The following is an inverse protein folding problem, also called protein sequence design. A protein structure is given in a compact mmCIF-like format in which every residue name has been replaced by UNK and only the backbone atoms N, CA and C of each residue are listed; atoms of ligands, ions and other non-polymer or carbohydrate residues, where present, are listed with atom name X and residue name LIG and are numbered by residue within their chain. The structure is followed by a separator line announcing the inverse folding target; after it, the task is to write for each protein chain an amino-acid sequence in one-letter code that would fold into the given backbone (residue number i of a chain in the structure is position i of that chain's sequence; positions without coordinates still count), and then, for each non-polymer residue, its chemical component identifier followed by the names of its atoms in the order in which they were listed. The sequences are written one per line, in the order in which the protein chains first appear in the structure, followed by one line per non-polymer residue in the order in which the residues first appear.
data_IF_114978121057
#
_entry.id   IF_114978121057
#
_cell.length_a   1.000
_cell.length_b   1.000
_cell.length_c   1.000
_cell.angle_alpha   90.00
_cell.angle_beta   90.00
_cell.angle_gamma   90.00
#
_symmetry.space_group_name_H-M   'P 1'
#
loop_
_entity.id
_entity.type
_entity.pdbx_description
1 polymer ?
#
# COMPACT_ATOMS: atom_id res chain seq x y z
N UNK A 1 4.38 43.09 -22.48
CA UNK A 1 4.41 42.07 -21.08
C UNK A 1 3.11 42.86 -20.34
N UNK A 2 1.75 42.82 -20.77
CA UNK A 2 0.49 43.10 -19.98
C UNK A 2 -0.68 42.49 -20.33
N UNK A 3 -0.91 41.44 -21.11
CA UNK A 3 -1.95 40.93 -21.57
C UNK A 3 -2.53 39.56 -20.57
N UNK A 4 -1.56 38.79 -19.79
CA UNK A 4 -1.92 37.52 -19.17
C UNK A 4 -2.06 38.13 -17.96
N UNK A 5 -2.57 39.37 -17.02
CA UNK A 5 -2.68 39.32 -15.81
C UNK A 5 -4.38 40.24 -15.79
N UNK A 6 -5.27 40.07 -17.01
CA UNK A 6 -6.40 40.13 -17.01
C UNK A 6 -7.19 38.65 -17.51
N UNK A 7 -6.77 37.54 -17.96
CA UNK A 7 -7.11 36.00 -18.01
C UNK A 7 -7.30 36.04 -16.65
N UNK A 8 -6.86 35.94 -16.10
CA UNK A 8 -6.59 35.35 -14.25
C UNK A 8 -7.76 35.66 -13.32
N UNK A 9 -8.24 36.96 -13.45
CA UNK A 9 -9.29 37.46 -12.98
C UNK A 9 -11.09 37.30 -13.07
N UNK A 10 -10.98 36.84 -14.43
CA UNK A 10 -12.51 36.50 -15.12
C UNK A 10 -13.10 34.98 -14.80
N UNK A 11 -11.66 33.50 -14.34
CA UNK A 11 -12.39 32.48 -13.81
C UNK A 11 -12.73 32.07 -12.39
N UNK A 12 -12.26 33.13 -11.69
CA UNK A 12 -12.61 33.16 -9.98
C UNK A 12 -13.93 33.64 -9.97
N UNK A 13 -14.94 33.74 -10.96
CA UNK A 13 -15.97 34.35 -10.58
C UNK A 13 -17.66 33.78 -11.14
N UNK A 14 -17.13 32.25 -11.83
CA UNK A 14 -18.40 31.73 -12.33
C UNK A 14 -18.74 30.50 -11.54
N UNK A 15 -18.32 30.02 -10.43
CA UNK A 15 -18.55 28.89 -9.74
C UNK A 15 -19.22 29.00 -8.18
N UNK A 16 -20.49 29.74 -8.26
CA UNK A 16 -20.81 30.39 -6.93
C UNK A 16 -22.55 30.29 -6.92
N UNK A 17 -23.13 29.27 -8.43
CA UNK A 17 -24.69 29.90 -8.79
C UNK A 17 -24.92 28.15 -8.70
N UNK A 18 -25.31 27.40 -8.32
CA UNK A 18 -26.34 26.77 -7.92
C UNK A 18 -26.65 25.71 -6.47
N UNK A 19 -27.42 27.09 -6.57
CA UNK A 19 -28.54 26.71 -5.04
C UNK A 19 -29.57 26.98 -5.05
N UNK A 20 -30.14 25.91 -5.80
CA UNK A 20 -31.55 25.89 -5.78
C UNK A 20 -31.95 24.11 -6.27
N UNK A 21 -33.44 23.60 -5.93
CA UNK A 21 -34.52 23.80 -5.01
C UNK A 21 -35.21 22.33 -4.87
N UNK A 22 -35.58 22.13 -4.10
CA UNK A 22 -36.67 20.95 -4.14
C UNK A 22 -37.10 20.78 -2.70
N UNK A 23 -38.55 21.62 -2.46
CA UNK A 23 -39.28 21.86 -2.74
C UNK A 23 -40.57 21.18 -1.64
N UNK A 24 -41.24 21.80 -0.98
CA UNK A 24 -41.87 21.33 -0.01
C UNK A 24 -43.12 20.66 -0.44
N UNK A 25 -43.51 19.19 -0.19
CA UNK A 25 -45.04 18.59 0.05
C UNK A 25 -45.26 18.12 1.18
N UNK A 26 -46.04 18.21 1.42
CA UNK A 26 -46.42 18.05 2.97
C UNK A 26 -47.72 17.31 2.13
N UNK A 27 -47.87 15.56 2.55
CA UNK A 27 -48.81 15.00 2.50
C UNK A 27 -49.54 14.79 3.93
N UNK A 28 -50.81 16.07 4.37
CA UNK A 28 -51.30 14.99 5.47
C UNK A 28 -51.44 13.21 6.03
N UNK A 29 -51.24 12.89 7.07
CA UNK A 29 -50.94 11.23 7.49
C UNK A 29 -51.50 11.89 9.03
N UNK A 30 -53.10 10.97 8.86
CA UNK A 30 -53.92 10.71 9.98
C UNK A 30 -53.22 10.08 11.35
N UNK A 31 -53.48 10.78 12.39
CA UNK A 31 -52.90 10.36 13.91
C UNK A 31 -53.27 9.56 14.38
N UNK A 32 -52.94 8.19 14.02
CA UNK A 32 -53.12 6.59 14.75
C UNK A 32 -51.88 6.87 15.49
N UNK A 33 -52.67 6.56 17.03
CA UNK A 33 -51.00 6.08 17.99
C UNK A 33 -50.68 5.02 17.45
N UNK A 34 -49.78 4.71 16.65
CA UNK A 34 -49.05 3.45 16.35
C UNK A 34 -47.86 3.19 17.39
N UNK A 35 -48.35 2.37 18.12
CA UNK A 35 -46.93 1.82 19.03
C UNK A 35 -45.74 2.10 18.42
N UNK A 36 -44.69 3.25 19.31
CA UNK A 36 -43.72 3.24 18.24
C UNK A 36 -42.35 1.65 18.93
N UNK A 37 -42.28 1.23 17.42
CA UNK A 37 -41.70 -0.16 17.64
C UNK A 37 -39.83 0.35 17.88
N UNK A 38 -39.63 0.28 18.82
CA UNK A 38 -37.79 0.75 18.81
C UNK A 38 -37.37 -0.30 17.75
N UNK A 39 -36.39 0.12 16.80
CA UNK A 39 -35.75 -0.54 15.98
C UNK A 39 -34.89 -1.79 16.88
N UNK A 40 -34.83 -2.51 16.88
CA UNK A 40 -34.37 -3.89 16.94
C UNK A 40 -32.94 -3.29 16.93
N UNK A 41 -31.27 -3.35 17.91
CA UNK A 41 -30.05 -3.04 17.24
C UNK A 41 -30.20 -4.32 16.67
N UNK A 42 -30.09 -4.63 15.56
CA UNK A 42 -29.77 -5.96 14.80
C UNK A 42 -28.35 -5.66 14.96
N UNK A 43 -27.48 -6.49 16.21
CA UNK A 43 -26.14 -7.05 16.17
C UNK A 43 -25.52 -7.79 14.97
N UNK A 44 -25.15 -6.88 14.04
CA UNK A 44 -24.32 -7.37 12.96
C UNK A 44 -23.13 -8.31 13.54
N UNK A 45 -23.50 -9.33 13.99
CA UNK A 45 -21.45 -10.28 13.95
C UNK A 45 -21.19 -9.94 12.70
N UNK A 46 -20.50 -8.43 12.69
CA UNK A 46 -19.45 -8.66 11.19
C UNK A 46 -17.98 -9.60 12.30
N UNK A 47 -17.65 -10.32 11.24
CA UNK A 47 -16.83 -11.28 11.71
C UNK A 47 -15.30 -10.52 11.99
N UNK A 48 -14.95 -11.08 13.05
CA UNK A 48 -13.16 -10.62 13.37
C UNK A 48 -12.47 -10.67 12.60
N UNK A 49 -11.69 -9.72 11.86
CA UNK A 49 -10.78 -9.91 11.09
C UNK A 49 -9.10 -10.78 11.38
N UNK A 50 -9.11 -10.33 13.19
CA UNK A 50 -7.75 -10.96 13.61
C UNK A 50 -8.44 -12.35 14.39
N UNK A 51 -9.60 -13.09 13.85
CA UNK A 51 -9.99 -14.61 14.40
C UNK A 51 -9.15 -15.48 13.35
N UNK A 52 -8.39 -16.64 14.05
CA UNK A 52 -7.91 -17.30 13.27
C UNK A 52 -8.36 -17.90 11.87
N UNK A 53 -9.38 -18.78 12.02
CA UNK A 53 -10.21 -18.76 10.85
C UNK A 53 -10.33 -17.09 10.03
N UNK A 54 -10.04 -16.46 9.66
CA UNK A 54 -9.94 -14.90 8.76
C UNK A 54 -8.54 -14.45 8.68
N UNK A 55 -7.36 -15.21 9.45
CA UNK A 55 -6.32 -14.55 9.44
C UNK A 55 -5.65 -14.70 7.91
N UNK A 56 -5.40 -15.68 7.17
CA UNK A 56 -5.38 -16.20 5.68
C UNK A 56 -5.77 -15.36 4.74
N UNK A 57 -7.00 -15.06 5.09
CA UNK A 57 -7.44 -14.26 3.41
C UNK A 57 -7.37 -12.69 4.06
N UNK A 58 -7.12 -12.16 5.82
CA UNK A 58 -6.72 -10.70 5.52
C UNK A 58 -5.38 -10.85 5.56
N UNK A 59 -4.24 -11.52 5.61
CA UNK A 59 -2.57 -11.47 5.12
C UNK A 59 -2.67 -11.71 3.63
N UNK A 60 -3.48 -12.13 3.31
CA UNK A 60 -3.60 -12.50 1.80
C UNK A 60 -3.44 -11.37 0.86
N UNK A 61 -4.44 -9.75 1.59
CA UNK A 61 -4.95 -9.21 0.92
C UNK A 61 -3.43 -8.07 0.83
N UNK A 62 -2.76 -8.37 1.92
CA UNK A 62 -1.85 -7.61 1.92
C UNK A 62 -0.73 -8.33 1.28
N UNK A 63 -0.33 -9.38 0.85
CA UNK A 63 0.16 -10.39 -0.04
C UNK A 63 0.18 -10.11 -1.52
N UNK A 64 -1.19 -9.66 -1.73
CA UNK A 64 -0.96 -9.61 -3.30
C UNK A 64 -0.22 -8.17 -3.53
N UNK A 65 -0.59 -7.25 -2.83
CA UNK A 65 0.17 -6.16 -3.45
C UNK A 65 1.38 -6.03 -2.95
N UNK A 66 1.94 -6.91 -2.37
CA UNK A 66 3.61 -7.21 -2.28
C UNK A 66 3.89 -7.94 -3.60
N UNK A 67 3.53 -9.35 -3.79
CA UNK A 67 3.69 -9.60 -5.10
C UNK A 67 3.37 -9.24 -6.55
N UNK A 68 2.60 -7.89 -6.62
CA UNK A 68 2.56 -6.82 -7.47
C UNK A 68 3.75 -5.90 -7.84
N UNK A 69 4.19 -5.80 -6.73
CA UNK A 69 5.20 -4.84 -6.40
C UNK A 69 6.00 -5.81 -6.54
N UNK A 70 6.57 -6.92 -6.06
CA UNK A 70 8.26 -7.77 -6.65
C UNK A 70 8.16 -8.08 -7.65
N UNK A 71 7.01 -8.40 -8.96
CA UNK A 71 7.33 -8.42 -9.88
C UNK A 71 7.42 -6.90 -10.50
N UNK A 72 6.90 -5.77 -10.26
CA UNK A 72 6.70 -4.87 -11.18
C UNK A 72 8.36 -4.22 -11.05
N UNK A 73 9.08 -4.43 -9.73
CA UNK A 73 10.08 -3.93 -9.24
C UNK A 73 11.38 -5.17 -9.79
N UNK A 74 10.88 -5.85 -10.17
CA UNK A 74 11.67 -7.20 -11.04
C UNK A 74 11.86 -6.47 -12.33
N UNK A 75 10.87 -6.20 -12.92
CA UNK A 75 10.53 -5.54 -14.14
C UNK A 75 11.47 -4.70 -14.24
N UNK A 76 11.60 -3.41 -13.39
CA UNK A 76 12.25 -2.07 -13.45
C UNK A 76 13.78 -2.55 -13.53
N UNK A 77 14.09 -3.07 -12.76
CA UNK A 77 15.37 -3.43 -12.08
C UNK A 77 16.26 -4.19 -13.37
N UNK A 78 15.44 -4.92 -14.64
CA UNK A 78 16.00 -4.95 -15.57
C UNK A 78 15.70 -3.35 -16.79
N UNK A 79 15.26 -2.50 -16.55
CA UNK A 79 15.03 -1.48 -17.52
C UNK A 79 16.32 -0.92 -17.61
N UNK A 80 16.72 0.18 -18.64
CA UNK A 80 17.83 1.26 -18.69
C UNK A 80 17.01 2.52 -18.20
N UNK A 81 18.48 2.87 -17.50
CA UNK A 81 17.76 4.07 -16.40
C UNK A 81 17.10 5.65 -17.26
N UNK A 82 17.22 5.52 -18.55
CA UNK A 82 16.37 6.25 -19.48
C UNK A 82 14.34 5.77 -19.00
N UNK A 83 14.24 4.52 -19.03
CA UNK A 83 13.00 4.14 -18.86
C UNK A 83 12.19 3.93 -17.39
N UNK A 84 13.43 4.21 -16.72
CA UNK A 84 12.80 4.05 -15.24
C UNK A 84 11.84 4.92 -14.49
N UNK A 85 11.88 5.80 -15.13
CA UNK A 85 10.42 6.97 -14.74
C UNK A 85 9.20 6.03 -14.77
N UNK A 86 9.14 6.01 -15.41
CA UNK A 86 7.46 4.98 -15.98
C UNK A 86 7.52 4.00 -14.73
N UNK A 87 8.34 3.38 -14.46
CA UNK A 87 9.07 1.94 -13.83
C UNK A 87 8.63 2.57 -12.49
N UNK A 88 8.79 3.60 -12.05
CA UNK A 88 9.15 4.30 -10.88
C UNK A 88 6.77 4.37 -10.40
N UNK A 89 6.84 4.88 -11.54
CA UNK A 89 5.47 5.97 -11.35
C UNK A 89 4.72 4.86 -11.57
N UNK A 90 4.62 3.32 -11.46
CA UNK A 90 4.02 2.01 -11.49
C UNK A 90 4.15 1.41 -10.14
N UNK A 91 5.12 1.79 -9.82
CA UNK A 91 5.40 0.93 -8.56
C UNK A 91 4.94 2.13 -7.27
N UNK A 92 5.05 3.56 -7.54
CA UNK A 92 4.24 4.18 -6.39
C UNK A 92 2.82 4.13 -6.36
N UNK A 93 2.20 4.16 -7.51
CA UNK A 93 0.56 3.78 -7.64
C UNK A 93 0.57 2.06 -6.92
N UNK A 94 1.41 1.13 -6.96
CA UNK A 94 0.64 0.02 -6.34
C UNK A 94 1.21 -0.12 -4.81
N UNK A 95 2.16 1.05 -4.17
CA UNK A 95 2.66 1.09 -3.01
C UNK A 95 1.58 2.18 -2.21
N UNK A 96 0.58 2.82 -3.25
CA UNK A 96 -0.32 3.82 -2.45
C UNK A 96 -1.51 3.15 -2.45
N UNK A 97 -1.95 2.26 -3.15
CA UNK A 97 -2.78 1.10 -3.49
C UNK A 97 -2.52 0.39 -2.15
N UNK A 98 -1.35 -0.33 -1.78
CA UNK A 98 -0.98 -1.09 -0.78
C UNK A 98 -1.75 -0.54 0.56
N UNK A 99 -0.63 1.02 0.93
CA UNK A 99 -1.19 1.75 1.55
C UNK A 99 -2.31 2.15 1.93
N UNK A 100 -3.28 2.48 1.60
CA UNK A 100 -4.63 2.96 1.42
C UNK A 100 -5.66 1.20 1.70
N UNK A 101 -4.75 0.26 1.75
CA UNK A 101 -5.41 -1.01 1.89
C UNK A 101 -5.52 -1.06 3.35
N UNK A 102 -6.90 -1.31 3.75
CA UNK A 102 -7.80 -1.61 5.37
C UNK A 102 -6.34 -2.87 5.86
N UNK A 103 -6.24 -2.50 7.28
CA UNK A 103 -5.73 -3.60 7.69
C UNK A 103 -5.78 -3.70 8.99
N UNK A 104 -6.24 -4.88 9.38
CA UNK A 104 -7.00 -4.85 10.70
C UNK A 104 -5.43 -4.94 11.75
N UNK A 105 -5.32 -4.46 13.07
CA UNK A 105 -4.29 -4.10 13.80
C UNK A 105 -3.86 -5.41 14.16
N UNK A 106 -4.08 -6.93 14.29
CA UNK A 106 -3.18 -8.15 14.48
C UNK A 106 -1.99 -7.87 12.83
N UNK A 107 -2.32 -7.22 12.12
CA UNK A 107 -1.80 -7.08 10.79
C UNK A 107 -0.50 -6.36 10.64
N UNK A 108 -0.67 -4.96 11.60
CA UNK A 108 0.11 -3.80 11.59
C UNK A 108 1.24 -4.14 11.28
N UNK A 109 2.13 -4.80 11.75
CA UNK A 109 3.39 -5.69 11.86
C UNK A 109 3.78 -5.85 10.32
N UNK A 110 2.89 -6.54 9.36
CA UNK A 110 3.10 -7.03 7.99
C UNK A 110 3.04 -5.81 7.19
N UNK A 111 1.93 -4.93 8.02
CA UNK A 111 1.94 -4.01 6.41
C UNK A 111 3.18 -2.76 7.00
N UNK A 112 3.76 -2.64 7.87
CA UNK A 112 4.23 -1.89 8.55
C UNK A 112 6.44 -2.34 7.53
N UNK A 113 6.20 -4.15 7.27
CA UNK A 113 7.53 -3.88 6.77
C UNK A 113 7.29 -4.09 4.99
N UNK A 114 6.15 -4.26 4.78
CA UNK A 114 5.63 -4.01 3.25
C UNK A 114 5.98 -3.03 2.62
N UNK A 115 5.12 -2.08 3.74
CA UNK A 115 4.86 -0.35 2.96
C UNK A 115 6.93 0.13 3.35
N UNK A 116 7.33 -0.28 4.38
CA UNK A 116 8.92 0.39 4.12
C UNK A 116 9.86 -0.39 3.37
N UNK A 117 9.65 -1.41 2.68
CA UNK A 117 10.28 -2.44 1.87
C UNK A 117 9.70 -1.47 0.68
N UNK A 118 8.62 -1.54 0.08
CA UNK A 118 8.23 -0.13 -1.02
C UNK A 118 8.73 1.09 -0.80
N UNK A 119 9.02 1.81 -0.21
CA UNK A 119 8.91 2.71 0.05
C UNK A 119 10.88 2.62 -0.17
N UNK A 120 11.55 2.06 0.25
CA UNK A 120 13.47 1.50 -0.16
C UNK A 120 13.76 1.57 -1.25
N UNK A 121 12.82 0.50 -1.96
CA UNK A 121 12.34 0.48 -3.02
C UNK A 121 12.95 1.18 -4.20
N UNK A 122 11.69 2.23 -3.81
CA UNK A 122 11.14 3.41 -5.22
C UNK A 122 12.27 4.19 -4.14
N UNK A 123 12.90 4.66 -3.19
CA UNK A 123 13.47 5.64 -3.22
C UNK A 123 15.03 5.10 -3.85
N UNK A 124 15.56 3.95 -4.05
CA UNK A 124 16.80 3.26 -4.31
C UNK A 124 17.06 3.55 -5.79
N UNK A 125 15.82 3.53 -6.57
CA UNK A 125 15.67 3.58 -8.18
C UNK A 125 15.72 5.02 -8.30
N UNK A 126 14.99 5.99 -7.69
CA UNK A 126 15.04 7.25 -7.37
C UNK A 126 16.79 7.86 -7.15
N UNK A 127 17.14 7.70 -6.17
CA UNK A 127 18.69 7.81 -6.12
C UNK A 127 19.51 7.10 -7.35
N UNK A 128 19.25 6.25 -7.82
CA UNK A 128 20.42 5.11 -9.08
C UNK A 128 19.68 6.50 -10.35
N UNK A 129 18.64 6.89 -10.35
CA UNK A 129 17.87 7.52 -11.96
C UNK A 129 18.70 8.97 -11.61
N UNK A 130 18.85 9.67 -10.09
CA UNK A 130 19.42 10.73 -10.41
C UNK A 130 20.79 10.72 -10.20
N UNK A 131 21.72 9.55 -10.14
CA UNK A 131 23.09 9.69 -10.32
C UNK A 131 23.96 9.48 -8.77
N UNK A 132 23.01 9.17 -8.11
CA UNK A 132 23.83 8.73 -6.68
C UNK A 132 25.46 8.29 -6.68
N UNK A 133 26.05 8.39 -5.59
CA UNK A 133 27.03 7.66 -5.27
C UNK A 133 26.46 5.92 -5.34
N UNK A 134 27.48 5.23 -5.46
CA UNK A 134 27.45 3.79 -5.77
C UNK A 134 26.82 3.21 -4.01
N UNK A 135 27.89 3.74 -3.32
CA UNK A 135 27.81 3.39 -2.21
C UNK A 135 26.31 3.46 -1.35
N UNK A 136 25.57 4.50 -1.57
CA UNK A 136 24.38 5.40 -1.00
C UNK A 136 23.26 3.91 -1.90
N UNK A 137 23.03 3.49 -3.41
CA UNK A 137 22.29 2.86 -4.04
C UNK A 137 22.75 1.28 -2.82
N UNK A 138 23.76 0.82 -3.27
CA UNK A 138 24.28 -0.09 -1.97
C UNK A 138 23.24 -0.22 -1.26
N UNK A 139 23.03 0.75 -0.22
CA UNK A 139 22.45 1.20 1.13
C UNK A 139 20.98 1.29 1.06
N UNK A 140 20.82 1.33 0.09
CA UNK A 140 19.36 1.39 -0.53
C UNK A 140 19.13 -0.07 -0.58
N UNK A 141 19.69 -0.65 -1.36
CA UNK A 141 19.76 -1.79 -1.89
C UNK A 141 19.37 -2.82 -0.41
N UNK A 142 20.67 -2.83 0.24
CA UNK A 142 20.40 -3.60 1.76
C UNK A 142 19.35 -3.76 2.62
N UNK A 143 18.75 -2.18 2.42
CA UNK A 143 17.71 -2.09 3.33
C UNK A 143 16.62 -2.61 2.88
N UNK A 144 16.36 -2.58 2.00
CA UNK A 144 15.18 -2.71 0.83
C UNK A 144 15.00 -4.25 1.40
N UNK A 145 16.44 -5.34 1.12
CA UNK A 145 16.33 -6.94 1.48
C UNK A 145 15.49 -6.81 3.14
N UNK A 146 16.43 -6.21 3.89
CA UNK A 146 16.33 -6.67 5.00
C UNK A 146 14.85 -6.31 5.56
N UNK A 147 14.22 -5.37 5.26
CA UNK A 147 12.20 -4.83 5.23
C UNK A 147 12.19 -6.37 5.00
N UNK A 148 12.38 -6.84 3.46
CA UNK A 148 11.91 -7.62 2.67
C UNK A 148 11.93 -8.98 3.47
N UNK A 149 13.36 -9.19 3.97
CA UNK A 149 13.31 -10.46 5.37
C UNK A 149 12.39 -10.49 6.36
N UNK A 150 12.21 -9.02 7.03
CA UNK A 150 11.07 -8.84 8.10
C UNK A 150 10.13 -9.05 7.57
N UNK A 151 8.99 -8.72 6.32
CA UNK A 151 8.33 -8.82 5.88
C UNK A 151 7.92 -10.53 6.09
N UNK A 152 8.54 -11.20 5.32
CA UNK A 152 8.27 -12.87 5.24
C UNK A 152 8.44 -13.87 6.43
N UNK A 153 9.54 -13.04 7.03
CA UNK A 153 9.42 -13.74 8.41
C UNK A 153 8.32 -13.28 8.94
N UNK A 154 7.56 -11.83 9.15
CA UNK A 154 6.14 -12.00 10.09
C UNK A 154 4.77 -12.75 9.19
N UNK A 155 5.51 -12.77 7.68
CA UNK A 155 4.31 -13.89 7.16
C UNK A 155 4.47 -15.07 7.72
N UNK A 156 5.35 -15.28 7.71
CA UNK A 156 5.26 -16.99 7.97
C UNK A 156 4.72 -17.20 9.28
N UNK A 157 5.20 -16.14 10.33
CA UNK A 157 4.42 -16.24 11.74
C UNK A 157 3.55 -16.27 11.75
N UNK A 158 2.37 -15.33 11.15
CA UNK A 158 0.88 -15.25 10.95
C UNK A 158 0.90 -16.61 10.42
N UNK A 159 0.89 -17.39 9.44
CA UNK A 159 0.52 -18.44 8.66
C UNK A 159 0.97 -19.73 9.85
N UNK A 160 1.70 -19.40 10.56
CA UNK A 160 1.88 -20.61 11.40
C UNK A 160 3.11 -21.83 11.00
N UNK A 161 3.78 -21.07 9.57
CA UNK A 161 4.78 -21.42 9.37
C UNK A 161 6.26 -21.82 10.03
N UNK A 162 6.75 -23.14 10.63
CA UNK A 162 7.96 -22.93 11.00
C UNK A 162 9.29 -22.71 9.95
N UNK A 163 9.84 -21.32 9.84
CA UNK A 163 11.31 -21.27 9.28
C UNK A 163 12.24 -22.21 9.71
N UNK A 164 13.03 -23.11 9.34
CA UNK A 164 13.84 -23.86 9.44
C UNK A 164 14.85 -22.76 9.30
N UNK A 165 15.91 -22.61 9.77
CA UNK A 165 17.22 -21.86 9.56
C UNK A 165 17.90 -22.65 8.81
N UNK A 166 18.48 -21.78 7.33
CA UNK A 166 19.38 -22.45 6.33
C UNK A 166 20.46 -23.01 7.36
N UNK A 167 20.81 -24.28 7.28
CA UNK A 167 22.00 -24.52 7.50
C UNK A 167 22.85 -24.35 6.97
N UNK A 168 24.23 -23.35 7.20
CA UNK A 168 25.13 -22.96 6.89
C UNK A 168 26.18 -24.19 6.40
N UNK A 169 26.27 -24.83 5.40
CA UNK A 169 27.11 -25.77 5.11
C UNK A 169 28.67 -24.92 4.95
N UNK A 170 29.53 -25.34 5.45
CA UNK A 170 31.02 -24.87 5.70
C UNK A 170 31.25 -25.03 4.44
N UNK A 171 32.13 -23.60 4.01
CA UNK A 171 32.75 -24.05 2.59
C UNK A 171 34.59 -24.48 2.94
N UNK A 172 34.16 -25.87 2.31
CA UNK A 172 35.80 -26.63 2.27
C UNK A 172 36.36 -25.88 1.03
N UNK A 173 37.49 -25.00 1.80
CA UNK A 173 38.54 -24.38 1.22
C UNK A 173 38.97 -25.85 0.65
N UNK A 174 39.36 -25.60 -0.55
CA UNK A 174 40.21 -26.62 -1.53
C UNK A 174 41.42 -25.67 -1.80
N UNK A 175 42.65 -26.19 -1.15
CA UNK A 175 43.84 -26.07 -1.15
C UNK A 175 44.02 -26.11 -2.57
N UNK A 176 44.58 -25.19 -2.85
CA UNK A 176 45.85 -25.58 -4.61
C UNK A 176 46.53 -26.56 -4.35
N UNK A 177 46.40 -27.43 -4.97
CA UNK A 177 47.65 -28.81 -4.67
C UNK A 177 49.11 -28.30 -5.49
N UNK A 178 50.49 -28.39 -5.12
CA UNK A 178 51.40 -27.71 -5.92
C UNK A 178 51.78 -27.95 -7.18
#
# INVERSE_FOLDING_TARGET
MKKHSQLIVGLALAMVVLLSACGANTPAVDNTPSATAIPAIINTNTPDPCAPENMEAEVQKIHNYMREFDDASSLAASRPREQLADAIADLQRIRREAEDQFTPHCLGDLKTYQVSHMNSVINTLIAFMGGSEQQLVDQGIALAREQHDQYTLELARLLGLTIEPATVVPLTTATPAP
#
